data_IF_195060245335
#
_entry.id   IF_195060245335
#
_cell.length_a   1.000
_cell.length_b   1.000
_cell.length_c   1.000
_cell.angle_alpha   90.00
_cell.angle_beta   90.00
_cell.angle_gamma   90.00
#
_symmetry.space_group_name_H-M   'P 1'
#
loop_
_entity.id
_entity.type
_entity.pdbx_description
1 polymer ?
#
# COMPACT_ATOMS: atom_id res chain seq x y z
N UNK A 1 11.89 36.60 49.84
CA UNK A 1 12.09 38.39 49.96
C UNK A 1 11.59 38.88 49.24
N UNK A 2 10.81 39.73 49.85
CA UNK A 2 9.68 40.52 48.43
C UNK A 2 10.56 42.11 48.74
N UNK A 3 10.84 42.07 47.28
CA UNK A 3 11.58 43.52 47.26
C UNK A 3 10.25 44.15 45.89
N UNK A 4 10.00 45.66 46.80
CA UNK A 4 8.99 46.35 46.50
C UNK A 4 9.68 47.31 45.44
N UNK A 5 9.61 47.74 43.96
CA UNK A 5 9.85 48.75 43.54
C UNK A 5 9.28 49.05 42.68
N UNK A 6 8.65 50.41 42.53
CA UNK A 6 7.76 50.86 41.85
C UNK A 6 7.13 50.44 40.38
N UNK A 7 5.42 50.20 41.32
CA UNK A 7 4.63 50.49 40.36
C UNK A 7 4.12 50.34 38.36
N UNK A 8 5.08 48.82 38.22
CA UNK A 8 4.16 48.09 37.19
C UNK A 8 4.73 46.58 37.19
N UNK A 9 3.32 46.06 37.11
CA UNK A 9 3.07 44.79 36.98
C UNK A 9 3.22 44.42 35.38
N UNK A 10 4.55 43.88 35.63
CA UNK A 10 4.93 43.24 34.07
C UNK A 10 4.79 42.05 34.12
N UNK A 11 3.24 41.59 33.76
CA UNK A 11 3.11 40.29 33.01
C UNK A 11 3.79 39.64 32.19
N UNK A 12 4.83 39.21 32.16
CA UNK A 12 5.82 38.28 31.27
C UNK A 12 4.85 37.25 30.79
N UNK A 13 4.05 37.26 29.75
CA UNK A 13 3.34 36.25 29.24
C UNK A 13 4.24 35.97 28.49
N UNK A 14 4.80 34.54 28.92
CA UNK A 14 5.74 33.58 28.12
C UNK A 14 5.13 33.16 27.03
N UNK A 15 5.28 33.93 25.71
CA UNK A 15 4.87 33.33 24.32
C UNK A 15 5.41 32.10 23.99
N UNK A 16 4.81 30.93 24.77
CA UNK A 16 5.38 29.83 24.15
C UNK A 16 4.84 29.53 22.80
N UNK A 17 5.68 29.88 21.82
CA UNK A 17 4.98 29.36 20.33
C UNK A 17 5.11 27.74 20.44
N UNK A 18 3.80 27.83 20.56
CA UNK A 18 3.31 26.88 19.94
C UNK A 18 3.82 26.00 18.79
N UNK A 19 4.66 25.47 18.73
CA UNK A 19 5.38 24.79 17.78
C UNK A 19 4.36 24.37 17.25
N UNK A 20 4.20 24.97 15.92
CA UNK A 20 3.03 24.33 14.60
C UNK A 20 2.98 22.68 14.22
N UNK A 21 2.36 21.98 14.57
CA UNK A 21 2.07 20.54 14.12
C UNK A 21 2.05 20.39 12.99
N UNK A 22 2.88 19.35 12.28
CA UNK A 22 2.42 19.56 10.17
C UNK A 22 1.27 18.52 10.10
N UNK A 23 0.81 18.77 9.27
CA UNK A 23 -0.50 17.99 8.75
C UNK A 23 0.17 16.01 8.91
N UNK A 24 1.56 16.01 8.73
CA UNK A 24 2.25 14.65 8.76
C UNK A 24 2.04 14.34 9.91
N UNK A 25 2.09 14.89 11.02
CA UNK A 25 2.61 14.59 12.73
C UNK A 25 1.08 14.21 13.06
N UNK A 26 0.23 15.25 12.64
CA UNK A 26 -1.42 15.45 12.77
C UNK A 26 -1.95 13.77 12.58
N UNK A 27 -1.53 13.30 11.22
CA UNK A 27 -1.98 12.33 10.38
C UNK A 27 -1.52 10.68 11.18
N UNK A 28 -0.37 10.97 11.57
CA UNK A 28 0.41 9.82 12.69
C UNK A 28 -0.47 9.31 13.81
N UNK A 29 -1.10 10.44 14.47
CA UNK A 29 -1.78 10.24 15.77
C UNK A 29 -2.91 9.38 15.46
N UNK A 30 -3.39 9.19 14.18
CA UNK A 30 -4.71 8.14 14.09
C UNK A 30 -4.95 7.30 12.94
N UNK A 31 -3.68 7.33 11.85
CA UNK A 31 -3.20 6.52 11.07
C UNK A 31 -1.85 5.87 10.88
N UNK A 32 -1.59 4.68 10.80
CA UNK A 32 -0.35 4.41 10.63
C UNK A 32 0.28 5.14 9.13
N UNK A 33 0.89 6.24 8.86
CA UNK A 33 1.45 6.27 7.37
C UNK A 33 2.40 5.35 6.95
N UNK A 34 2.35 4.83 5.56
CA UNK A 34 3.55 4.04 4.54
C UNK A 34 3.77 4.53 3.83
N UNK A 35 5.01 4.50 3.20
CA UNK A 35 5.54 4.92 2.58
C UNK A 35 5.05 3.84 0.73
N UNK A 36 4.87 4.64 -0.26
CA UNK A 36 4.31 4.32 -1.66
C UNK A 36 5.86 4.08 -2.50
N UNK A 37 6.56 3.92 -2.09
CA UNK A 37 8.03 4.06 -3.05
C UNK A 37 9.20 2.94 -3.26
N UNK A 38 9.69 3.00 -4.48
CA UNK A 38 11.07 2.17 -4.56
C UNK A 38 12.25 3.18 -4.48
N UNK A 39 12.39 4.35 -3.89
CA UNK A 39 13.50 5.21 -3.56
C UNK A 39 13.47 5.38 -2.18
N UNK A 40 14.30 4.23 -1.42
CA UNK A 40 13.84 4.17 -0.19
C UNK A 40 14.93 5.27 0.60
N UNK A 41 15.61 6.01 -0.12
CA UNK A 41 16.44 7.12 0.92
C UNK A 41 15.16 8.01 0.79
N UNK A 42 14.07 8.54 -0.12
CA UNK A 42 13.38 9.27 -0.01
C UNK A 42 12.06 9.16 0.89
N UNK A 43 12.31 8.37 1.76
CA UNK A 43 11.24 8.07 2.60
C UNK A 43 12.01 8.26 3.94
N UNK A 44 13.04 8.07 3.96
CA UNK A 44 13.81 8.32 5.72
C UNK A 44 13.45 10.03 6.53
N UNK A 45 13.05 10.82 5.86
CA UNK A 45 12.67 12.17 6.46
C UNK A 45 11.28 11.89 6.86
N UNK A 46 10.15 11.24 6.31
CA UNK A 46 8.87 10.98 6.36
C UNK A 46 8.79 9.82 7.83
N UNK A 47 10.12 9.55 8.42
CA UNK A 47 9.71 8.09 9.23
C UNK A 47 8.07 7.32 9.40
N UNK A 48 8.08 6.49 7.79
CA UNK A 48 6.93 5.77 7.79
C UNK A 48 6.95 4.60 8.62
N UNK A 49 5.97 3.71 9.24
CA UNK A 49 5.69 2.73 9.80
C UNK A 49 5.86 1.53 8.95
N UNK A 50 5.38 1.26 7.65
CA UNK A 50 5.02 0.24 6.72
C UNK A 50 5.99 1.04 5.61
N UNK A 51 6.33 0.01 4.38
CA UNK A 51 6.48 0.63 3.10
C UNK A 51 5.86 -0.43 1.71
N UNK A 52 5.34 0.24 0.80
CA UNK A 52 4.83 -0.48 -0.13
C UNK A 52 5.64 -0.17 -1.49
N UNK A 53 6.02 -1.46 -2.46
CA UNK A 53 5.97 -1.27 -3.81
C UNK A 53 5.58 -2.33 -4.73
N UNK A 54 5.72 -1.66 -5.91
CA UNK A 54 5.45 -2.55 -7.23
C UNK A 54 6.38 -2.40 -8.49
N UNK A 55 6.18 -3.51 -9.21
CA UNK A 55 7.55 -3.26 -10.49
C UNK A 55 7.51 -2.15 -11.02
N UNK A 56 6.23 -1.00 -11.16
CA UNK A 56 6.74 0.11 -11.43
C UNK A 56 7.54 1.46 -11.06
N UNK A 57 7.10 0.81 -9.22
CA UNK A 57 8.27 1.66 -8.34
C UNK A 57 9.89 1.25 -8.18
N UNK A 58 9.72 -0.40 -8.55
CA UNK A 58 11.27 -1.23 -8.72
C UNK A 58 11.87 -0.35 -9.97
N UNK A 59 11.62 -0.74 -10.99
CA UNK A 59 11.80 -0.54 -12.55
C UNK A 59 11.96 0.95 -12.30
N UNK A 60 11.50 2.23 -11.71
CA UNK A 60 12.05 3.63 -12.21
C UNK A 60 13.16 3.62 -10.61
N UNK A 61 12.96 2.90 -9.90
CA UNK A 61 14.34 2.98 -8.82
C UNK A 61 15.71 2.64 -9.69
N UNK A 62 15.47 1.36 -9.95
CA UNK A 62 16.91 0.88 -10.57
C UNK A 62 17.08 1.43 -12.26
N UNK A 63 16.57 3.14 -12.54
CA UNK A 63 17.09 4.03 -13.46
C UNK A 63 17.95 5.08 -12.80
N UNK A 64 17.38 4.92 -11.34
CA UNK A 64 18.73 6.08 -10.86
C UNK A 64 20.04 5.42 -10.13
N UNK A 65 20.97 6.33 -10.80
CA UNK A 65 22.21 5.99 -10.55
C UNK A 65 23.01 5.28 -8.72
N UNK A 66 21.93 5.56 -7.89
CA UNK A 66 22.36 5.49 -6.52
C UNK A 66 21.42 4.20 -5.96
N UNK A 67 20.70 3.48 -7.07
CA UNK A 67 20.33 2.45 -6.89
C UNK A 67 20.95 1.28 -7.79
N UNK A 68 21.17 1.38 -8.63
CA UNK A 68 21.78 0.25 -10.13
C UNK A 68 22.96 -0.20 -9.19
N UNK A 69 23.73 -0.27 -8.31
CA UNK A 69 24.29 -1.58 -7.50
C UNK A 69 23.98 -2.59 -6.80
N UNK A 70 22.34 -2.29 -6.86
CA UNK A 70 21.30 -3.38 -6.32
C UNK A 70 20.56 -4.99 -7.76
N UNK A 71 20.93 -4.11 -9.17
CA UNK A 71 20.33 -4.39 -9.45
C UNK A 71 21.83 -5.34 -10.76
N UNK A 72 23.26 -4.59 -10.43
CA UNK A 72 24.10 -5.27 -10.64
C UNK A 72 24.24 -6.54 -9.31
N UNK A 73 24.01 -6.26 -8.57
CA UNK A 73 24.07 -7.54 -7.21
C UNK A 73 23.32 -8.65 -7.93
N UNK A 74 21.73 -8.10 -8.17
CA UNK A 74 20.76 -9.42 -8.48
C UNK A 74 21.53 -10.25 -9.79
N UNK A 75 21.56 -9.64 -10.72
CA UNK A 75 22.66 -10.60 -11.88
C UNK A 75 23.94 -11.14 -11.44
N UNK A 76 24.73 -10.33 -10.55
CA UNK A 76 25.98 -11.00 -9.89
C UNK A 76 25.91 -12.35 -9.67
N UNK A 77 24.56 -12.41 -8.61
CA UNK A 77 24.46 -13.94 -7.51
C UNK A 77 24.27 -14.60 -8.18
N UNK A 78 23.19 -14.26 -9.60
CA UNK A 78 22.26 -15.15 -10.56
C UNK A 78 23.00 -15.73 -11.98
N UNK A 79 24.21 -15.07 -12.22
CA UNK A 79 24.28 -14.96 -13.84
C UNK A 79 25.07 -16.67 -14.11
N UNK A 80 25.91 -16.96 -12.81
CA UNK A 80 26.21 -18.25 -13.60
C UNK A 80 25.65 -19.22 -12.71
N UNK A 81 24.47 -19.26 -12.58
CA UNK A 81 23.39 -20.41 -12.28
C UNK A 81 23.11 -21.23 -13.23
N UNK A 82 23.10 -22.44 -13.01
CA UNK A 82 22.17 -23.51 -14.32
C UNK A 82 21.37 -23.48 -14.68
N UNK A 83 20.43 -22.02 -14.42
CA UNK A 83 19.32 -22.22 -14.61
C UNK A 83 18.90 -21.64 -16.45
N UNK A 84 18.10 -21.85 -17.09
CA UNK A 84 17.51 -21.64 -18.19
C UNK A 84 17.83 -20.01 -18.47
N UNK A 85 17.58 -19.20 -19.43
CA UNK A 85 17.77 -17.77 -19.92
C UNK A 85 16.18 -17.44 -19.15
N UNK A 86 15.40 -18.07 -19.34
CA UNK A 86 13.67 -17.39 -18.96
C UNK A 86 13.66 -17.59 -17.00
N UNK A 87 13.85 -18.54 -16.53
CA UNK A 87 13.90 -18.95 -15.50
C UNK A 87 15.13 -18.42 -14.47
N UNK A 88 16.07 -18.10 -15.14
CA UNK A 88 17.26 -17.11 -14.72
C UNK A 88 17.13 -15.69 -14.58
N UNK A 89 16.03 -15.37 -15.48
CA UNK A 89 15.44 -13.81 -15.66
C UNK A 89 14.78 -13.28 -14.32
N UNK A 90 13.45 -14.74 -14.42
CA UNK A 90 12.72 -14.59 -13.20
C UNK A 90 13.82 -14.38 -11.71
N UNK A 91 14.00 -15.56 -11.88
CA UNK A 91 15.00 -15.54 -10.67
C UNK A 91 15.62 -14.04 -10.10
N UNK A 92 16.18 -13.58 -11.19
CA UNK A 92 16.93 -12.25 -11.05
C UNK A 92 16.03 -11.36 -10.46
N UNK A 93 14.74 -11.17 -11.03
CA UNK A 93 13.99 -10.12 -10.65
C UNK A 93 13.05 -10.51 -9.24
N UNK A 94 12.59 -11.71 -8.97
CA UNK A 94 12.56 -11.86 -7.61
C UNK A 94 13.71 -11.82 -6.72
N UNK A 95 15.26 -11.84 -6.72
CA UNK A 95 16.07 -11.60 -6.11
C UNK A 95 16.36 -9.93 -6.26
N UNK A 96 15.85 -9.13 -6.76
CA UNK A 96 16.06 -7.85 -6.73
C UNK A 96 15.14 -7.35 -6.10
N UNK A 97 13.70 -7.94 -6.19
CA UNK A 97 12.61 -7.06 -5.26
C UNK A 97 13.12 -7.39 -3.94
N UNK A 98 13.62 -8.54 -3.74
CA UNK A 98 13.79 -9.08 -1.94
C UNK A 98 15.37 -7.83 -1.29
N UNK A 99 16.05 -7.34 -2.68
CA UNK A 99 17.07 -6.78 -1.93
C UNK A 99 16.39 -5.50 -1.74
N UNK A 100 15.66 -5.13 -2.78
CA UNK A 100 14.70 -3.67 -2.79
C UNK A 100 14.37 -3.55 -1.13
N UNK A 101 13.24 -5.01 -0.83
CA UNK A 101 12.50 -4.75 0.31
C UNK A 101 13.46 -5.07 1.21
N UNK A 102 14.48 -5.58 1.69
CA UNK A 102 15.63 -5.91 2.56
C UNK A 102 16.11 -4.20 2.76
N UNK A 103 16.85 -3.24 1.94
CA UNK A 103 17.38 -2.09 2.22
C UNK A 103 15.94 -1.08 2.92
N UNK A 104 14.85 -0.95 2.19
CA UNK A 104 13.61 -0.91 3.19
C UNK A 104 13.43 -0.98 4.18
N UNK A 105 13.47 -2.13 4.80
CA UNK A 105 13.38 -2.88 6.27
C UNK A 105 14.46 -2.22 7.28
N UNK A 106 15.45 -1.83 6.53
CA UNK A 106 16.70 -0.81 7.31
C UNK A 106 15.90 0.23 8.30
N UNK A 107 15.00 0.84 6.76
CA UNK A 107 14.64 2.09 7.37
C UNK A 107 13.11 2.04 8.14
N UNK A 108 12.41 1.50 7.66
CA UNK A 108 11.00 1.11 8.17
C UNK A 108 11.17 -0.27 9.53
N UNK A 109 9.90 0.54 10.61
CA UNK A 109 10.64 -0.43 11.78
C UNK A 109 9.14 -1.32 11.66
N UNK A 110 8.03 -1.23 10.88
CA UNK A 110 6.93 -2.19 10.11
C UNK A 110 7.25 -3.09 9.08
N UNK A 111 6.47 -3.26 8.12
CA UNK A 111 6.57 -4.00 6.92
C UNK A 111 6.97 -3.83 5.48
N UNK A 112 7.64 -4.57 5.22
CA UNK A 112 7.36 -4.08 3.68
C UNK A 112 6.56 -5.24 2.61
N UNK A 113 5.49 -4.12 1.46
CA UNK A 113 4.55 -4.83 0.62
C UNK A 113 5.63 -5.24 -0.55
N UNK A 114 6.04 -6.85 -0.98
CA UNK A 114 6.59 -7.18 -2.30
C UNK A 114 5.39 -7.48 -3.02
N UNK A 115 5.30 -7.21 -4.04
CA UNK A 115 4.15 -7.45 -5.50
C UNK A 115 4.96 -8.57 -5.92
N UNK A 116 3.72 -9.94 -6.01
CA UNK A 116 4.03 -10.86 -7.12
C UNK A 116 3.93 -10.62 -8.93
N UNK A 117 4.16 -11.27 -9.66
CA UNK A 117 3.98 -10.74 -11.25
C UNK A 117 2.50 -10.97 -11.73
N UNK A 118 2.21 -9.85 -11.87
CA UNK A 118 0.90 -9.42 -12.22
C UNK A 118 0.33 -10.65 -13.30
N UNK A 119 0.96 -11.36 -14.11
CA UNK A 119 0.85 -12.44 -14.52
C UNK A 119 0.22 -13.56 -14.35
N UNK A 120 0.81 -13.59 -12.87
CA UNK A 120 0.09 -14.77 -11.92
C UNK A 120 -1.62 -14.65 -11.83
N UNK A 121 -1.95 -13.16 -11.82
CA UNK A 121 -3.73 -13.01 -11.22
C UNK A 121 -4.49 -13.66 -11.49
N UNK A 122 -4.12 -14.58 -12.27
CA UNK A 122 -5.61 -15.60 -12.49
C UNK A 122 -4.65 -17.15 -12.14
N UNK A 123 -3.81 -17.20 -11.48
CA UNK A 123 -3.60 -18.20 -11.39
C UNK A 123 -2.77 -18.82 -10.07
N UNK A 124 -3.77 -19.25 -8.68
CA UNK A 124 -3.75 -19.74 -7.83
C UNK A 124 -2.68 -20.14 -7.41
N UNK A 125 -2.25 -21.39 -8.35
CA UNK A 125 -0.99 -22.55 -7.23
C UNK A 125 0.43 -21.61 -8.12
N UNK A 126 0.50 -20.62 -8.93
CA UNK A 126 1.43 -19.44 -9.34
C UNK A 126 1.54 -18.54 -8.69
N UNK A 127 0.43 -18.11 -7.87
CA UNK A 127 0.96 -16.93 -6.94
C UNK A 127 0.94 -17.48 -5.36
N UNK A 128 0.78 -18.93 -5.19
CA UNK A 128 1.13 -19.56 -4.12
C UNK A 128 2.54 -19.54 -3.94
N UNK A 129 3.01 -20.45 -5.14
CA UNK A 129 4.26 -20.78 -5.39
C UNK A 129 5.42 -19.62 -5.26
N UNK A 130 4.75 -18.31 -6.14
CA UNK A 130 6.00 -16.83 -6.22
C UNK A 130 5.70 -16.17 -4.67
N UNK A 131 4.39 -16.58 -3.82
CA UNK A 131 4.58 -15.89 -2.70
C UNK A 131 5.54 -17.23 -1.53
N UNK A 132 5.47 -18.15 -1.31
CA UNK A 132 6.18 -19.42 -0.97
C UNK A 132 8.30 -18.61 -1.35
N UNK A 133 7.87 -18.51 -2.58
CA UNK A 133 9.57 -18.28 -3.07
C UNK A 133 10.45 -16.84 -2.58
N UNK A 134 9.46 -16.41 -2.42
CA UNK A 134 9.21 -14.86 -1.99
C UNK A 134 9.85 -14.32 -0.41
N UNK A 135 9.35 -15.03 0.20
CA UNK A 135 9.30 -15.37 1.57
C UNK A 135 10.32 -16.05 1.75
N UNK A 136 11.17 -17.39 1.35
CA UNK A 136 12.04 -17.85 1.49
C UNK A 136 13.07 -16.64 1.35
N UNK A 137 13.60 -16.22 -0.11
CA UNK A 137 14.14 -15.61 -0.44
C UNK A 137 14.44 -14.69 0.83
N UNK A 138 13.42 -13.83 1.23
CA UNK A 138 13.41 -12.98 2.66
C UNK A 138 14.64 -13.60 3.78
N UNK A 139 13.87 -14.77 4.28
CA UNK A 139 14.31 -15.70 4.70
C UNK A 139 15.87 -16.01 4.94
N UNK A 140 16.19 -16.11 3.95
CA UNK A 140 17.90 -16.24 3.43
C UNK A 140 18.49 -14.86 3.90
N UNK A 141 17.75 -13.83 3.45
CA UNK A 141 18.38 -12.63 3.75
C UNK A 141 18.54 -12.55 5.47
N UNK A 142 17.88 -13.23 5.92
CA UNK A 142 17.66 -13.15 7.52
C UNK A 142 16.08 -11.93 8.27
N UNK A 143 15.64 -11.54 7.44
CA UNK A 143 14.26 -11.19 7.50
C UNK A 143 12.93 -12.16 7.60
N UNK A 144 13.12 -12.03 8.44
CA UNK A 144 11.58 -12.77 9.21
C UNK A 144 9.98 -12.36 8.65
N UNK A 145 9.33 -13.39 8.47
CA UNK A 145 8.42 -13.78 7.64
C UNK A 145 7.10 -12.48 7.36
N UNK A 146 6.94 -12.13 9.06
CA UNK A 146 6.14 -11.24 9.75
C UNK A 146 6.57 -10.11 9.10
N UNK A 147 7.69 -9.39 8.84
CA UNK A 147 7.88 -8.30 8.41
C UNK A 147 7.67 -7.72 6.76
N UNK A 148 7.25 -9.03 6.21
CA UNK A 148 6.63 -9.03 4.80
C UNK A 148 4.97 -9.46 4.39
N UNK A 149 4.85 -8.50 3.67
CA UNK A 149 3.98 -8.64 3.25
C UNK A 149 3.63 -9.16 1.01
N UNK A 150 2.89 -10.19 0.76
CA UNK A 150 3.24 -10.70 -0.25
C UNK A 150 2.06 -10.06 -0.91
N UNK A 151 2.57 -9.39 -1.95
CA UNK A 151 1.50 -8.40 -2.25
C UNK A 151 0.99 -8.92 -3.78
N UNK A 152 -0.55 -9.19 -3.96
CA UNK A 152 -1.40 -9.85 -5.05
C UNK A 152 -2.33 -9.09 -5.35
N UNK A 153 -2.60 -9.57 -6.79
CA UNK A 153 -4.29 -8.53 -7.53
C UNK A 153 -5.43 -9.20 -6.47
N UNK A 154 -6.09 -8.47 -6.40
CA UNK A 154 -7.60 -8.87 -5.54
C UNK A 154 -8.25 -9.42 -6.69
N UNK A 155 -8.19 -10.78 -7.57
CA UNK A 155 -8.74 -11.62 -8.28
C UNK A 155 -9.15 -12.15 -7.28
N UNK A 156 -10.52 -13.35 -7.95
CA UNK A 156 -10.87 -14.47 -7.22
C UNK A 156 -9.66 -15.78 -6.73
N UNK A 157 -8.61 -15.58 -7.88
CA UNK A 157 -7.98 -16.26 -7.73
C UNK A 157 -6.40 -16.12 -6.60
N UNK A 158 -6.50 -14.33 -6.99
CA UNK A 158 -5.43 -13.83 -5.71
C UNK A 158 -5.99 -13.72 -4.41
N UNK A 159 -7.35 -14.04 -4.21
CA UNK A 159 -7.75 -14.16 -2.45
C UNK A 159 -6.92 -15.42 -2.52
N UNK A 160 -7.80 -16.40 -2.98
CA UNK A 160 -7.83 -18.12 -3.11
C UNK A 160 -6.46 -18.30 -2.75
N UNK A 161 -5.59 -18.00 -3.32
CA UNK A 161 -4.21 -17.79 -2.78
C UNK A 161 -3.74 -17.47 -2.11
N UNK A 162 -4.36 -15.86 -1.12
CA UNK A 162 -3.79 -15.54 0.12
C UNK A 162 -4.09 -16.50 1.14
N UNK A 163 -5.54 -17.04 0.33
CA UNK A 163 -6.30 -17.64 1.79
C UNK A 163 -5.50 -19.05 2.13
N UNK A 164 -4.46 -19.59 1.34
CA UNK A 164 -4.01 -20.82 1.15
C UNK A 164 -2.82 -20.31 2.10
N UNK A 165 -1.93 -18.98 1.37
CA UNK A 165 -0.80 -18.55 2.06
C UNK A 165 -1.14 -18.30 3.27
N UNK A 166 -1.44 -17.53 3.76
CA UNK A 166 -2.69 -17.59 5.46
C UNK A 166 -2.18 -18.82 6.20
N UNK A 167 -2.74 -19.61 5.92
CA UNK A 167 -2.74 -20.89 6.64
C UNK A 167 -0.66 -21.78 6.99
N UNK A 168 -0.01 -20.78 6.17
CA UNK A 168 1.58 -21.17 6.33
C UNK A 168 2.00 -20.20 6.77
N UNK A 169 1.14 -19.19 7.42
CA UNK A 169 1.72 -17.92 8.17
C UNK A 169 2.40 -16.95 7.44
N UNK A 170 1.92 -17.04 5.87
CA UNK A 170 2.45 -16.04 5.33
C UNK A 170 1.63 -15.08 5.15
N UNK A 171 2.04 -13.34 5.22
CA UNK A 171 0.67 -12.80 5.12
C UNK A 171 0.79 -11.96 4.17
N UNK A 172 -0.29 -11.44 3.29
CA UNK A 172 -0.68 -10.93 1.63
C UNK A 172 -0.77 -9.81 2.15
N UNK A 173 -0.56 -8.85 1.22
CA UNK A 173 -1.36 -7.75 0.64
C UNK A 173 -2.30 -7.29 -0.29
N UNK A 174 -3.52 -7.19 -0.29
CA UNK A 174 -4.37 -8.12 -2.12
C UNK A 174 -4.69 -6.31 -2.13
N UNK A 175 -4.21 -6.23 -3.64
CA UNK A 175 -3.78 -5.02 -4.10
C UNK A 175 -4.93 -4.82 -5.82
N UNK A 176 -4.86 -3.89 -6.07
CA UNK A 176 -5.65 -3.75 -7.52
C UNK A 176 -7.49 -4.11 -6.93
N UNK A 177 -7.60 -3.51 -5.53
CA UNK A 177 -8.82 -3.58 -4.76
C UNK A 177 -9.61 -2.10 -5.31
N UNK A 178 -10.65 -2.39 -5.94
CA UNK A 178 -11.67 -1.19 -6.22
C UNK A 178 -12.89 -1.65 -6.18
N UNK A 179 -13.55 -2.81 -5.49
CA UNK A 179 -15.27 -3.13 -5.62
C UNK A 179 -15.21 -3.14 -4.33
N UNK A 180 -16.46 -2.79 -3.78
CA UNK A 180 -16.60 -3.83 -2.13
C UNK A 180 -16.79 -5.50 -2.77
N UNK A 181 -17.40 -6.38 -3.18
CA UNK A 181 -16.79 -7.54 -3.27
C UNK A 181 -15.65 -7.79 -3.05
N UNK A 182 -14.86 -7.66 -3.94
CA UNK A 182 -13.57 -7.84 -3.47
C UNK A 182 -12.81 -7.55 -2.00
N UNK A 183 -13.30 -6.37 -1.55
CA UNK A 183 -12.97 -6.38 -0.20
C UNK A 183 -13.57 -7.75 1.16
N UNK A 184 -14.72 -7.96 0.61
CA UNK A 184 -15.48 -8.84 1.55
C UNK A 184 -15.31 -9.91 1.38
N UNK A 185 -15.13 -10.65 0.18
CA UNK A 185 -14.03 -11.88 -0.52
C UNK A 185 -12.72 -12.03 0.64
N UNK A 186 -11.61 -10.40 0.62
CA UNK A 186 -10.62 -10.75 1.06
C UNK A 186 -10.59 -11.05 2.51
N UNK A 187 -11.66 -10.43 3.32
CA UNK A 187 -12.16 -10.30 4.46
C UNK A 187 -12.19 -11.56 5.31
N UNK A 188 -13.43 -12.36 4.21
CA UNK A 188 -13.80 -13.66 4.44
C UNK A 188 -12.40 -14.86 4.86
N UNK A 189 -11.61 -14.39 3.18
CA UNK A 189 -10.36 -15.47 3.57
C UNK A 189 -9.55 -14.95 4.34
N UNK A 190 -10.00 -13.89 5.62
CA UNK A 190 -9.02 -13.79 6.61
C UNK A 190 -7.67 -12.88 5.86
N UNK A 191 -7.26 -12.46 4.84
CA UNK A 191 -6.42 -11.39 4.24
C UNK A 191 -5.87 -10.66 5.46
N UNK A 192 -4.64 -10.53 5.91
CA UNK A 192 -3.59 -9.97 6.65
C UNK A 192 -3.99 -8.24 6.34
N UNK A 193 -4.11 -8.14 4.81
CA UNK A 193 -4.31 -6.74 4.30
C UNK A 193 -4.74 -6.21 3.53
N UNK A 194 -5.85 -5.15 3.01
CA UNK A 194 -6.10 -5.08 1.90
C UNK A 194 -5.35 -3.17 1.49
N UNK A 195 -5.03 -3.39 -0.03
CA UNK A 195 -4.92 -1.74 -0.46
C UNK A 195 -6.00 -1.21 -1.33
N UNK A 196 -7.20 -0.78 -0.94
CA UNK A 196 -8.24 -0.09 -2.02
C UNK A 196 -7.91 0.66 -2.28
N UNK A 197 -8.02 0.99 -3.94
CA UNK A 197 -7.18 2.42 -4.82
C UNK A 197 -8.19 3.35 -4.39
N UNK A 198 -7.90 4.69 -4.12
CA UNK A 198 -8.76 5.60 -4.24
C UNK A 198 -8.52 6.59 -5.08
N UNK A 199 -7.26 7.26 -5.64
CA UNK A 199 -7.20 8.24 -6.59
C UNK A 199 -7.74 7.37 -8.19
N UNK A 200 -7.40 6.21 -8.44
CA UNK A 200 -7.74 5.74 -9.83
C UNK A 200 -9.09 5.28 -9.68
N UNK A 201 -9.76 5.34 -8.51
CA UNK A 201 -11.38 5.74 -8.39
C UNK A 201 -11.70 6.87 -9.16
N UNK A 202 -11.44 7.56 -8.24
CA UNK A 202 -11.48 9.01 -8.80
C UNK A 202 -11.26 9.73 -10.20
N UNK A 203 -10.04 8.91 -11.03
CA UNK A 203 -9.89 9.16 -12.27
C UNK A 203 -11.04 8.70 -12.98
N UNK A 204 -11.18 7.29 -13.11
CA UNK A 204 -12.05 6.91 -13.59
C UNK A 204 -13.86 7.77 -13.68
N UNK A 205 -14.21 8.08 -12.52
CA UNK A 205 -15.34 8.68 -12.55
C UNK A 205 -15.38 10.11 -12.65
N UNK A 206 -14.30 11.05 -12.80
CA UNK A 206 -13.79 12.14 -12.95
C UNK A 206 -13.81 12.36 -14.75
N UNK A 207 -13.36 11.02 -15.41
CA UNK A 207 -13.06 10.66 -16.68
C UNK A 207 -14.71 10.14 -17.44
N UNK A 208 -15.26 9.43 -16.77
CA UNK A 208 -16.55 9.41 -17.55
C UNK A 208 -18.29 10.26 -16.93
N UNK A 209 -17.77 11.36 -15.73
CA UNK A 209 -18.58 12.49 -15.41
C UNK A 209 -18.34 13.67 -15.75
N UNK A 210 -17.32 13.94 -15.81
CA UNK A 210 -16.95 15.38 -16.28
C UNK A 210 -17.02 16.14 -14.69
N UNK A 211 -16.99 15.74 -13.55
CA UNK A 211 -17.10 15.90 -12.14
C UNK A 211 -15.87 16.41 -11.51
N UNK A 212 -15.49 17.07 -10.86
CA UNK A 212 -14.35 17.60 -9.73
C UNK A 212 -14.63 17.09 -8.47
N UNK A 213 -14.58 15.93 -7.89
CA UNK A 213 -15.26 15.22 -6.86
C UNK A 213 -14.18 15.77 -5.73
N UNK A 214 -14.45 16.06 -4.74
CA UNK A 214 -13.83 15.93 -3.63
C UNK A 214 -14.20 16.58 -2.19
N UNK A 215 -13.15 15.91 -1.16
CA UNK A 215 -13.56 15.27 0.29
C UNK A 215 -14.65 14.23 0.18
N UNK A 216 -15.66 14.46 1.02
CA UNK A 216 -16.69 13.15 1.14
C UNK A 216 -17.13 13.13 -0.01
N UNK A 217 -17.58 13.61 -0.93
CA UNK A 217 -17.90 13.23 -2.23
C UNK A 217 -17.41 12.60 -3.29
N UNK A 218 -16.21 12.34 -3.02
CA UNK A 218 -14.63 11.87 -3.50
C UNK A 218 -15.19 10.38 -3.60
N UNK A 219 -15.47 9.66 -5.37
CA UNK A 219 -15.76 8.53 -4.72
C UNK A 219 -14.80 7.43 -4.11
N UNK A 220 -13.60 6.96 -4.49
CA UNK A 220 -12.86 6.83 -4.09
C UNK A 220 -12.70 6.99 -2.27
N UNK A 221 -12.58 7.78 -1.90
CA UNK A 221 -13.07 7.89 -0.20
C UNK A 221 -14.06 7.70 0.20
N UNK A 222 -15.35 7.62 -0.86
CA UNK A 222 -16.62 6.75 -0.07
C UNK A 222 -16.38 5.65 -0.27
N UNK A 223 -15.25 4.73 -1.35
CA UNK A 223 -15.51 3.28 -1.47
C UNK A 223 -14.32 2.77 0.07
N UNK A 224 -13.73 3.49 0.28
CA UNK A 224 -12.40 3.48 1.53
C UNK A 224 -13.18 3.55 2.95
N UNK A 225 -13.69 4.19 2.67
CA UNK A 225 -15.25 4.64 3.95
C UNK A 225 -15.87 3.85 4.44
N UNK A 226 -16.58 2.83 3.37
CA UNK A 226 -17.77 1.94 3.43
C UNK A 226 -16.74 0.70 3.74
N UNK A 227 -15.73 0.14 2.65
CA UNK A 227 -15.23 -0.91 3.11
C UNK A 227 -14.11 -1.19 5.02
N UNK A 228 -14.33 -0.06 5.11
CA UNK A 228 -13.22 0.51 6.39
C UNK A 228 -14.55 0.23 7.54
N UNK A 229 -15.97 0.82 7.41
CA UNK A 229 -16.67 0.39 8.32
C UNK A 229 -17.53 -0.80 8.34
N UNK A 230 -17.50 -1.50 7.21
CA UNK A 230 -17.71 -2.96 7.37
C UNK A 230 -16.97 -3.75 8.06
N UNK A 231 -15.30 -3.77 7.78
CA UNK A 231 -14.58 -4.40 8.64
C UNK A 231 -14.75 -4.23 10.29
N UNK A 232 -15.02 -3.04 10.77
CA UNK A 232 -15.16 -2.42 12.07
C UNK A 232 -16.13 -3.26 12.50
N UNK A 233 -17.59 -2.74 11.68
CA UNK A 233 -18.81 -3.58 12.19
C UNK A 233 -18.48 -4.99 12.88
N UNK A 234 -17.99 -5.64 11.29
CA UNK A 234 -18.00 -7.31 11.65
C UNK A 234 -16.92 -7.81 12.57
N UNK A 235 -15.88 -6.97 12.94
CA UNK A 235 -15.18 -7.35 13.57
C UNK A 235 -13.67 -8.30 12.69
N UNK A 236 -13.86 -7.85 11.47
CA UNK A 236 -12.45 -8.78 10.32
C UNK A 236 -11.46 -7.67 10.91
N UNK A 237 -10.54 -8.69 11.14
CA UNK A 237 -8.73 -8.52 11.49
C UNK A 237 -8.21 -7.77 10.54
N UNK A 238 -8.83 -7.87 9.29
CA UNK A 238 -8.16 -7.10 7.83
C UNK A 238 -7.38 -5.80 8.03
N UNK A 239 -6.56 -5.53 8.19
CA UNK A 239 -6.10 -3.95 7.68
C UNK A 239 -6.46 -3.30 6.83
N UNK A 240 -7.30 -2.57 6.78
CA UNK A 240 -7.76 -1.66 5.34
C UNK A 240 -6.29 -0.34 4.84
N UNK A 241 -5.40 -0.23 3.95
CA UNK A 241 -4.75 0.70 3.74
C UNK A 241 -5.08 1.38 2.46
N UNK A 242 -6.07 2.33 2.45
CA UNK A 242 -5.74 3.34 1.19
C UNK A 242 -4.74 3.23 0.56
N UNK A 243 -4.51 3.81 -1.13
CA UNK A 243 -3.86 3.65 -1.44
C UNK A 243 -4.13 4.25 -2.41
N UNK A 244 -2.78 4.69 -3.59
CA UNK A 244 -2.98 5.34 -5.07
C UNK A 244 -3.74 6.98 -5.02
N UNK A 245 -3.36 7.86 -3.70
CA UNK A 245 -3.91 8.84 -3.75
C UNK A 245 -3.80 9.97 -5.04
N UNK A 246 -3.92 11.38 -5.25
CA UNK A 246 -4.18 12.34 -6.03
C UNK A 246 -4.04 13.48 -5.73
N UNK A 247 -4.13 13.77 -4.49
CA UNK A 247 -4.18 14.61 -3.63
C UNK A 247 -4.28 14.56 -2.24
N UNK A 248 -3.71 15.66 -0.85
CA UNK A 248 -3.42 15.31 0.46
C UNK A 248 -5.10 15.33 1.08
N UNK A 249 -6.32 16.02 0.23
CA UNK A 249 -7.28 16.18 0.61
C UNK A 249 -8.00 14.77 0.82
N UNK A 250 -7.62 13.82 -0.43
CA UNK A 250 -8.50 12.32 0.08
C UNK A 250 -7.75 11.63 0.82
N UNK A 251 -6.30 12.01 1.29
CA UNK A 251 -5.52 11.31 2.49
C UNK A 251 -6.37 12.05 3.72
N UNK A 252 -6.54 12.84 3.92
CA UNK A 252 -7.09 13.79 5.54
C UNK A 252 -8.56 13.36 5.62
N UNK A 253 -9.48 13.16 4.51
CA UNK A 253 -11.07 12.44 4.38
C UNK A 253 -10.89 11.30 5.25
N UNK A 254 -9.21 10.39 5.11
CA UNK A 254 -9.24 9.10 5.29
C UNK A 254 -8.62 8.95 6.81
N UNK A 255 -8.32 10.08 7.08
CA UNK A 255 -7.32 10.30 8.82
C UNK A 255 -8.68 9.22 9.83
N UNK A 256 -7.98 8.32 9.88
CA UNK A 256 -8.18 7.27 11.03
C UNK A 256 -8.50 5.61 10.29
N UNK A 257 -8.28 5.56 9.59
CA UNK A 257 -8.01 4.54 8.35
C UNK A 257 -6.71 3.77 9.16
N UNK A 258 -6.97 2.52 8.98
CA UNK A 258 -5.56 1.74 9.70
C UNK A 258 -4.41 1.75 9.20
N UNK A 259 -4.14 2.23 8.19
CA UNK A 259 -2.93 2.63 7.05
C UNK A 259 -3.68 3.63 5.63
N UNK A 260 -2.49 4.01 6.03
CA UNK A 260 -2.38 5.06 4.19
C UNK A 260 -1.42 4.86 3.53
N UNK A 261 -1.16 4.52 2.64
CA UNK A 261 0.33 4.18 1.65
C UNK A 261 -0.03 5.34 0.66
N UNK A 262 1.29 6.31 1.07
CA UNK A 262 1.28 7.74 0.59
C UNK A 262 2.78 7.89 -0.30
N UNK A 263 2.32 8.34 -1.33
CA UNK A 263 4.01 8.79 -1.96
C UNK A 263 4.14 10.26 -1.62
N UNK A 264 6.29 9.98 -1.74
CA UNK A 264 7.07 10.83 -0.98
C UNK A 264 6.48 12.91 -1.02
N UNK A 265 6.09 12.72 -2.54
CA UNK A 265 5.32 14.08 -2.84
C UNK A 265 4.32 14.43 -2.22
N UNK A 266 3.47 13.60 -1.55
CA UNK A 266 2.20 14.00 -1.13
C UNK A 266 2.64 14.04 0.48
N UNK A 267 3.51 13.12 0.83
CA UNK A 267 4.08 13.16 2.51
C UNK A 267 4.99 14.58 2.34
N UNK A 268 5.54 14.84 1.55
CA UNK A 268 6.27 16.18 1.23
C UNK A 268 5.28 17.46 1.88
N UNK A 269 4.34 17.40 1.19
CA UNK A 269 3.07 18.24 1.16
C UNK A 269 2.47 18.33 2.24
N UNK A 270 2.00 17.24 2.96
CA UNK A 270 1.41 17.14 4.03
C UNK A 270 2.60 17.67 5.67
N UNK A 271 3.78 17.16 5.17
CA UNK A 271 5.00 17.94 6.16
C UNK A 271 4.83 19.09 6.46
N UNK A 272 4.63 19.76 5.03
CA UNK A 272 4.56 21.72 5.05
C UNK A 272 3.24 21.99 5.21
N UNK A 273 2.25 21.77 5.32
CA UNK A 273 0.72 21.82 5.99
C UNK A 273 0.99 21.72 7.18
N UNK A 274 0.55 23.09 7.91
CA UNK A 274 -0.44 22.80 9.74
C UNK A 274 -1.79 23.11 9.63
N UNK A 275 -2.47 22.47 9.05
CA UNK A 275 -4.00 22.93 8.72
C UNK A 275 -4.26 21.82 10.14
N UNK A 276 -5.53 21.99 10.48
CA UNK A 276 -5.79 21.18 11.89
C UNK A 276 -6.49 20.12 11.10
N UNK A 277 -5.76 18.51 11.03
CA UNK A 277 -6.94 17.78 11.05
C UNK A 277 -7.80 16.85 12.11
N UNK A 278 -8.75 16.47 11.59
CA UNK A 278 -9.34 15.87 12.63
C UNK A 278 -9.64 14.22 12.49
N UNK A 279 -9.99 13.48 13.23
CA UNK A 279 -10.01 12.02 12.91
C UNK A 279 -11.56 11.77 11.57
N UNK A 280 -11.67 11.08 10.75
CA UNK A 280 -12.71 10.90 9.91
C UNK A 280 -13.45 9.34 9.94
N UNK A 281 -12.50 8.35 10.30
CA UNK A 281 -12.94 7.15 10.52
C UNK A 281 -12.49 6.90 11.90
N UNK A 282 -13.72 6.07 12.37
CA UNK A 282 -13.90 5.69 13.63
C UNK A 282 -14.59 4.35 14.06
N UNK A 283 -13.53 3.22 14.44
CA UNK A 283 -14.41 1.95 15.06
C UNK A 283 -15.32 1.84 15.50
N UNK A 284 -15.80 2.85 16.61
CA UNK A 284 -16.80 3.01 17.69
C UNK A 284 -18.05 3.22 16.53
N UNK A 285 -17.70 4.58 15.37
CA UNK A 285 -18.87 5.26 14.58
C UNK A 285 -19.28 3.93 13.67
N UNK A 286 -18.16 3.16 12.82
CA UNK A 286 -18.02 1.85 11.89
C UNK A 286 -19.35 1.02 12.73
N UNK A 287 -19.08 0.79 14.14
CA UNK A 287 -20.07 -0.48 14.88
C UNK A 287 -21.00 -0.30 14.85
N UNK A 288 -21.76 0.93 14.46
CA UNK A 288 -22.92 1.88 14.98
C UNK A 288 -23.80 1.87 13.55
N UNK A 289 -22.68 1.36 12.30
CA UNK A 289 -23.45 2.08 10.74
C UNK A 289 -24.44 0.50 10.79
N UNK A 290 -25.36 0.81 9.74
CA UNK A 290 -26.53 0.29 9.14
C UNK A 290 -26.32 -0.70 8.61
N UNK A 291 -24.68 -1.16 7.97
CA UNK A 291 -24.38 -2.36 6.94
C UNK A 291 -25.14 -3.29 7.56
N UNK A 292 -25.28 -4.16 6.40
CA UNK A 292 -25.61 -5.69 6.53
C UNK A 292 -24.45 -6.52 6.03
N UNK A 293 -24.22 -7.41 6.84
CA UNK A 293 -23.54 -8.66 6.74
C UNK A 293 -23.55 -9.55 5.08
N UNK A 294 -22.78 -9.69 4.38
CA UNK A 294 -23.06 -10.26 2.90
C UNK A 294 -21.75 -11.46 3.01
N UNK A 295 -22.16 -12.40 2.20
CA UNK A 295 -21.26 -13.66 2.27
C UNK A 295 -21.35 -13.75 0.86
N UNK A 296 -19.78 -14.19 -0.06
CA UNK A 296 -19.65 -13.98 -1.35
C UNK A 296 -19.35 -15.68 -1.62
N UNK A 297 -20.23 -16.74 -2.85
CA UNK A 297 -19.51 -17.64 -3.42
C UNK A 297 -18.41 -17.17 -5.01
N UNK A 298 -17.78 -18.02 -5.16
CA UNK A 298 -17.18 -17.59 -6.79
C UNK A 298 -17.92 -17.21 -7.40
N UNK A 299 -19.35 -17.76 -7.88
CA UNK A 299 -20.15 -16.92 -8.73
C UNK A 299 -20.59 -15.66 -8.41
N UNK A 300 -21.06 -15.68 -7.49
CA UNK A 300 -22.02 -14.06 -7.09
C UNK A 300 -20.53 -13.46 -6.59
N UNK A 301 -19.42 -13.25 -6.62
CA UNK A 301 -18.37 -12.59 -6.44
C UNK A 301 -18.31 -12.42 -7.93
N UNK A 302 -17.83 -13.08 -8.75
CA UNK A 302 -17.68 -13.18 -10.30
C UNK A 302 -18.28 -11.63 -10.90
N UNK A 303 -20.22 -12.32 -10.82
CA UNK A 303 -21.24 -11.59 -11.09
C UNK A 303 -21.38 -10.27 -10.50
N UNK A 304 -21.25 -9.74 -9.07
CA UNK A 304 -21.43 -8.41 -8.61
C UNK A 304 -19.99 -7.76 -9.20
N UNK A 305 -18.63 -8.31 -9.13
CA UNK A 305 -17.17 -7.54 -9.61
C UNK A 305 -17.52 -7.37 -11.14
N UNK A 306 -18.44 -8.19 -12.09
CA UNK A 306 -18.69 -7.82 -13.21
C UNK A 306 -19.70 -6.87 -13.59
N UNK A 307 -20.40 -6.13 -12.53
CA UNK A 307 -21.71 -5.23 -12.58
C UNK A 307 -20.84 -4.02 -12.46
N UNK A 308 -20.01 -3.91 -11.59
CA UNK A 308 -19.18 -2.48 -11.39
C UNK A 308 -18.47 -2.57 -12.18
N UNK A 309 -18.56 -1.55 -13.29
CA UNK A 309 -17.68 -1.07 -14.69
C UNK A 309 -16.21 -0.74 -14.31
N UNK A 310 -16.68 0.75 -13.42
CA UNK A 310 -15.22 0.99 -12.83
C UNK A 310 -14.20 0.07 -12.17
N UNK A 311 -14.48 -1.04 -11.57
CA UNK A 311 -13.80 -2.01 -10.44
C UNK A 311 -13.05 -2.87 -11.92
N UNK A 312 -13.65 -3.82 -13.03
CA UNK A 312 -13.29 -4.08 -13.92
C UNK A 312 -12.57 -3.67 -15.02
N UNK A 313 -12.59 -2.04 -15.13
CA UNK A 313 -11.93 -1.51 -15.70
C UNK A 313 -10.15 -1.33 -15.31
N UNK A 314 -10.86 -1.02 -13.76
CA UNK A 314 -9.57 -0.35 -13.45
C UNK A 314 -8.41 -1.39 -12.94
N UNK A 315 -9.20 -3.23 -12.50
CA UNK A 315 -8.51 -4.01 -12.29
C UNK A 315 -7.42 -4.65 -13.32
N UNK A 316 -8.91 -4.77 -14.67
CA UNK A 316 -7.85 -5.12 -15.86
C UNK A 316 -6.54 -3.95 -16.63
N UNK A 317 -6.81 -3.19 -16.42
CA UNK A 317 -5.48 -1.90 -16.39
C UNK A 317 -4.66 -2.04 -15.98
N UNK A 318 -4.60 -2.08 -14.59
CA UNK A 318 -3.85 -2.73 -13.42
C UNK A 318 -2.98 -3.36 -14.09
N UNK A 319 -3.36 -4.61 -13.76
CA UNK A 319 -3.01 -5.98 -14.38
C UNK A 319 -2.15 -5.87 -15.38
N UNK A 320 -2.76 -5.22 -16.48
CA UNK A 320 -1.76 -4.94 -18.38
C UNK A 320 -1.09 -4.52 -17.96
N UNK A 321 -1.21 -3.03 -16.77
CA UNK A 321 0.60 -2.07 -16.59
C UNK A 321 1.75 -2.65 -15.69
N UNK A 322 0.96 -3.06 -15.12
CA UNK A 322 1.80 -4.10 -14.03
C UNK A 322 2.82 -4.99 -14.54
N UNK A 323 1.75 -5.68 -15.16
CA UNK A 323 2.96 -6.97 -16.47
C UNK A 323 3.79 -6.03 -17.65
N UNK A 324 3.65 -5.05 -18.32
CA UNK A 324 4.48 -4.22 -19.02
C UNK A 324 5.55 -4.03 -18.25
N UNK A 325 5.15 -3.71 -16.60
CA UNK A 325 6.37 -2.93 -16.07
C UNK A 325 7.61 -4.11 -15.84
N UNK A 326 7.00 -5.52 -15.40
CA UNK A 326 7.49 -6.59 -15.41
C UNK A 326 8.64 -6.90 -17.12
N UNK A 327 8.13 -6.52 -17.65
CA UNK A 327 8.61 -6.40 -19.35
C UNK A 327 9.57 -6.65 -19.27
N UNK A 328 9.28 -4.85 -19.15
CA UNK A 328 10.52 -3.78 -18.91
C UNK A 328 11.28 -4.38 -18.08
N UNK A 329 11.30 -4.70 -17.31
CA UNK A 329 12.10 -5.19 -15.88
C UNK A 329 13.24 -6.54 -16.67
N UNK A 330 12.14 -7.54 -17.18
CA UNK A 330 13.12 -8.88 -17.98
C UNK A 330 13.69 -8.12 -19.21
N UNK A 331 13.67 -7.24 -19.81
CA UNK A 331 14.47 -6.79 -21.32
C UNK A 331 15.64 -6.01 -20.38
N UNK A 332 15.73 -5.22 -19.48
CA UNK A 332 16.65 -4.63 -19.18
C UNK A 332 18.04 -5.24 -18.68
N UNK A 333 17.14 -6.32 -17.69
CA UNK A 333 18.25 -7.40 -16.93
C UNK A 333 18.72 -8.46 -18.32
N UNK A 334 17.99 -8.85 -19.40
CA UNK A 334 18.26 -9.78 -20.51
C UNK A 334 19.53 -8.80 -21.30
N UNK A 335 19.19 -7.19 -21.41
CA UNK A 335 20.78 -6.73 -21.66
C UNK A 335 22.17 -6.73 -21.13
N UNK A 336 21.48 -7.21 -20.21
CA UNK A 336 23.09 -7.15 -19.21
C UNK A 336 24.15 -8.52 -19.00
N UNK A 337 22.81 -10.01 -19.14
CA UNK A 337 23.07 -10.76 -19.12
C UNK A 337 24.55 -11.51 -19.93
#
# INVERSE_FOLDING_TARGET
MICRDKGRWVCGMSTATLEKVSQLDQLKKFTKVVADTGDFESMRAFQPYDATTNPSLIFAATQKPEYGYLLEKAIADLKDSALNSSAKIEAIIDHLLVLFGTEILKIVPGRVSTETDARLSFNIEGSINKGRQLIALYEQHGIPRERVLIKIASTWEGIKAAEQLRKERINCNLTLLFSFPQAVACAEAGVRLISPFVGRIYDWYKANTGKDYKGPDDPGVQSVTKIYNYYKKFGYETEVMGASFRNTGQIIYLAGCDLLTISPNLLDELSKSFEPITRKLDPAIAKASDAEKITLDEKTFRFEFNEDSMAVDKTAEGIRKFSADIVKLEKLIASRL
#
